data_IF_913639645556
#
_entry.id   IF_913639645556
#
_cell.length_a   1.000
_cell.length_b   1.000
_cell.length_c   1.000
_cell.angle_alpha   90.00
_cell.angle_beta   90.00
_cell.angle_gamma   90.00
#
_symmetry.space_group_name_H-M   'P 1'
#
loop_
_entity.id
_entity.type
_entity.pdbx_description
1 polymer ?
#
# COMPACT_ATOMS: atom_id res chain seq x y z
N UNK A 1 -8.72 -18.11 0.92
CA UNK A 1 -8.31 -18.03 2.06
C UNK A 1 -8.46 -16.28 1.89
N UNK A 2 -7.89 -15.25 0.99
CA UNK A 2 -7.76 -13.74 1.04
C UNK A 2 -9.49 -13.21 0.39
N UNK A 3 -10.10 -13.93 -0.42
CA UNK A 3 -11.13 -13.93 -0.17
C UNK A 3 -12.36 -13.27 0.84
N UNK A 4 -12.01 -14.55 2.00
CA UNK A 4 -12.38 -14.12 3.46
C UNK A 4 -11.84 -13.31 4.13
N UNK A 5 -10.32 -13.54 3.84
CA UNK A 5 -9.79 -12.50 4.96
C UNK A 5 -9.39 -11.18 4.67
N UNK A 6 -9.66 -10.25 5.32
CA UNK A 6 -9.30 -8.94 4.76
C UNK A 6 -7.93 -8.60 5.33
N UNK A 7 -7.35 -9.21 6.22
CA UNK A 7 -6.39 -9.11 7.12
C UNK A 7 -5.47 -9.65 5.82
N UNK A 8 -5.13 -10.65 5.31
CA UNK A 8 -4.26 -11.49 4.53
C UNK A 8 -4.42 -10.84 2.63
N UNK A 9 -5.77 -10.18 2.73
CA UNK A 9 -6.28 -9.43 1.36
C UNK A 9 -5.40 -7.80 1.79
N UNK A 10 -4.76 -7.18 2.68
CA UNK A 10 -4.43 -6.16 2.97
C UNK A 10 -2.61 -6.75 2.95
N UNK A 11 -2.26 -7.51 3.70
CA UNK A 11 -0.75 -7.83 3.89
C UNK A 11 -0.41 -7.97 2.20
N UNK A 12 -1.10 -8.92 1.50
CA UNK A 12 -0.49 -9.30 -0.20
C UNK A 12 -0.62 -7.72 -0.77
N UNK A 13 -1.14 -6.72 -0.27
CA UNK A 13 -0.91 -5.87 -1.01
C UNK A 13 0.44 -4.89 -0.35
N UNK A 14 0.51 -4.76 0.90
CA UNK A 14 2.06 -4.40 1.24
C UNK A 14 3.30 -5.41 0.93
N UNK A 15 3.02 -6.73 0.91
CA UNK A 15 4.18 -7.31 -0.13
C UNK A 15 4.17 -6.88 -1.50
N UNK A 16 2.74 -7.17 -2.34
CA UNK A 16 3.32 -6.69 -3.84
C UNK A 16 3.70 -5.41 -3.81
N UNK A 17 3.27 -4.49 -3.53
CA UNK A 17 3.99 -2.91 -3.53
C UNK A 17 5.30 -2.94 -3.14
N UNK A 18 5.69 -3.72 -2.16
CA UNK A 18 7.11 -3.62 -1.30
C UNK A 18 8.15 -4.09 -2.42
N UNK A 19 7.65 -5.77 -2.51
CA UNK A 19 8.25 -6.18 -3.70
C UNK A 19 8.49 -5.62 -5.51
N UNK A 20 7.57 -5.48 -6.00
CA UNK A 20 7.46 -4.52 -6.81
C UNK A 20 8.31 -3.38 -6.90
N UNK A 21 8.29 -2.10 -5.85
CA UNK A 21 9.35 -1.19 -5.55
C UNK A 21 10.77 -1.47 -5.33
N UNK A 22 10.90 -2.46 -4.83
CA UNK A 22 12.54 -3.32 -4.25
C UNK A 22 13.05 -3.63 -5.85
N UNK A 23 12.34 -4.41 -6.58
CA UNK A 23 12.85 -5.09 -7.69
C UNK A 23 13.02 -3.92 -9.01
N UNK A 24 11.91 -2.75 -9.00
CA UNK A 24 11.94 -1.33 -9.78
C UNK A 24 13.12 -0.91 -9.57
N UNK A 25 13.75 -0.78 -7.84
CA UNK A 25 14.80 0.28 -7.59
C UNK A 25 15.82 -0.25 -7.65
N UNK A 26 15.89 -1.80 -7.87
CA UNK A 26 17.44 -2.52 -8.16
C UNK A 26 17.59 -2.46 -9.42
N UNK A 27 16.17 -3.46 -9.85
CA UNK A 27 16.26 -3.29 -12.03
C UNK A 27 16.56 -2.44 -12.99
N UNK A 28 15.95 -1.24 -12.34
CA UNK A 28 15.61 -0.03 -13.83
C UNK A 28 15.69 1.48 -12.74
N UNK A 29 16.63 2.38 -13.37
CA UNK A 29 16.01 3.87 -13.45
C UNK A 29 15.32 4.68 -13.98
N UNK A 30 14.37 4.86 -13.76
CA UNK A 30 13.83 5.54 -14.64
C UNK A 30 13.07 6.83 -14.61
N UNK A 31 12.74 7.99 -15.28
CA UNK A 31 12.02 9.14 -14.96
C UNK A 31 10.95 9.75 -13.49
N UNK A 32 11.20 10.39 -13.60
CA UNK A 32 10.60 10.89 -12.15
C UNK A 32 8.62 10.46 -12.86
N UNK A 33 7.94 10.85 -14.30
CA UNK A 33 6.69 10.85 -14.28
C UNK A 33 6.21 8.62 -14.05
N UNK A 34 7.30 8.37 -13.98
CA UNK A 34 6.66 6.69 -13.77
C UNK A 34 6.37 6.74 -12.35
N UNK A 35 7.09 7.76 -11.36
CA UNK A 35 6.60 7.56 -10.46
C UNK A 35 5.01 7.90 -10.26
N UNK A 36 4.12 9.02 -10.32
CA UNK A 36 3.37 9.35 -10.71
C UNK A 36 2.41 7.91 -11.39
N UNK A 37 2.75 7.65 -12.48
CA UNK A 37 2.23 6.23 -12.85
C UNK A 37 1.84 5.34 -12.17
N UNK A 38 3.06 5.54 -11.11
CA UNK A 38 3.07 4.02 -9.97
C UNK A 38 1.99 4.17 -9.07
N UNK A 39 2.00 5.34 -8.38
CA UNK A 39 1.19 6.23 -7.02
C UNK A 39 0.08 5.32 -8.07
N UNK A 40 -0.47 5.62 -9.15
CA UNK A 40 -2.26 5.84 -9.30
C UNK A 40 -2.90 4.74 -9.77
N UNK A 41 -2.74 2.98 -9.98
CA UNK A 41 -2.85 2.17 -9.39
C UNK A 41 -2.90 2.18 -7.70
N UNK A 42 -2.26 1.92 -7.35
CA UNK A 42 -1.93 1.73 -6.12
C UNK A 42 -3.24 2.42 -5.16
N UNK A 43 -3.68 3.82 -5.42
CA UNK A 43 -4.50 4.27 -4.57
C UNK A 43 -5.99 4.04 -5.20
N UNK A 44 -5.69 4.05 -6.71
CA UNK A 44 -6.93 3.55 -7.06
C UNK A 44 -7.66 2.09 -6.64
N UNK A 45 -6.98 1.11 -6.22
CA UNK A 45 -7.54 -0.26 -5.39
C UNK A 45 -7.84 0.24 -4.20
N UNK A 46 -7.65 1.39 -3.19
CA UNK A 46 -8.08 1.50 -2.55
C UNK A 46 -9.14 2.23 -2.19
N UNK A 47 -9.65 2.76 -3.16
CA UNK A 47 -10.81 3.28 -2.99
C UNK A 47 -12.04 2.33 -2.65
N UNK A 48 -13.21 2.83 -2.36
CA UNK A 48 -14.28 1.40 -1.64
C UNK A 48 -14.58 0.87 -3.03
N UNK A 49 -14.99 1.09 -3.93
CA UNK A 49 -15.61 0.31 -5.23
C UNK A 49 -15.01 -0.60 -5.57
N UNK A 50 -13.47 -0.09 -6.52
CA UNK A 50 -12.40 -1.07 -6.59
C UNK A 50 -11.86 -1.86 -5.69
N UNK A 51 -11.76 -1.68 -4.38
CA UNK A 51 -11.24 -2.73 -3.42
C UNK A 51 -12.44 -3.66 -2.96
N UNK A 52 -13.76 -3.04 -3.43
CA UNK A 52 -14.67 -4.06 -3.22
C UNK A 52 -14.44 -5.35 -4.30
N UNK A 53 -14.57 -4.72 -5.54
CA UNK A 53 -14.15 -5.39 -6.93
C UNK A 53 -13.23 -6.51 -6.74
N UNK A 54 -11.85 -6.04 -5.92
CA UNK A 54 -10.75 -6.65 -6.16
C UNK A 54 -11.03 -7.48 -5.17
N UNK A 55 -11.32 -7.54 -4.06
CA UNK A 55 -12.07 -8.52 -2.95
C UNK A 55 -12.80 -9.41 -3.22
N UNK A 56 -13.85 -8.88 -4.45
CA UNK A 56 -15.08 -10.40 -4.36
C UNK A 56 -14.77 -10.94 -5.14
N UNK A 57 -13.86 -10.62 -6.49
CA UNK A 57 -14.20 -11.18 -7.88
C UNK A 57 -12.54 -11.97 -8.37
N UNK A 58 -12.51 -13.25 -8.72
CA UNK A 58 -10.97 -12.91 -8.84
C UNK A 58 -10.40 -12.59 -10.02
N UNK A 59 -11.16 -12.41 -11.15
CA UNK A 59 -10.51 -11.59 -12.55
C UNK A 59 -10.07 -9.88 -12.20
N UNK A 60 -10.81 -9.36 -10.94
CA UNK A 60 -10.25 -8.05 -10.38
C UNK A 60 -9.50 -7.62 -9.36
N UNK A 61 -9.02 -9.29 -8.79
CA UNK A 61 -8.28 -9.95 -7.78
C UNK A 61 -7.05 -9.60 -8.80
N UNK A 62 -6.70 -10.42 -9.86
CA UNK A 62 -5.60 -10.36 -10.67
C UNK A 62 -5.52 -9.66 -11.35
N UNK A 63 -6.21 -8.53 -11.66
CA UNK A 63 -5.74 -7.05 -12.56
C UNK A 63 -5.58 -6.25 -11.26
N UNK A 64 -6.17 -6.14 -9.93
CA UNK A 64 -5.38 -5.47 -8.58
C UNK A 64 -4.04 -6.53 -8.49
N UNK A 65 -3.24 -7.07 -8.40
CA UNK A 65 -2.22 -7.92 -7.95
C UNK A 65 -1.32 -7.45 -9.07
N UNK A 66 -1.18 -7.69 -10.66
CA UNK A 66 -0.75 -7.33 -11.22
C UNK A 66 -0.22 -5.53 -11.51
N UNK A 67 -1.30 -4.96 -11.22
CA UNK A 67 -1.49 -3.33 -11.33
C UNK A 67 -0.94 -2.70 -10.38
N UNK A 68 -1.24 -3.19 -9.18
CA UNK A 68 -0.30 -2.85 -8.29
C UNK A 68 1.28 -2.98 -7.76
N UNK A 69 1.54 -4.32 -8.20
CA UNK A 69 3.16 -5.03 -8.29
C UNK A 69 3.49 -4.40 -9.44
N UNK A 70 2.89 -3.68 -10.77
CA UNK A 70 4.12 -3.05 -11.50
C UNK A 70 3.60 -1.32 -10.97
N UNK A 71 2.94 -0.35 -10.53
CA UNK A 71 2.69 0.50 -10.11
C UNK A 71 3.72 0.65 -8.70
N UNK A 72 4.05 -0.22 -7.92
CA UNK A 72 5.14 -0.64 -6.79
C UNK A 72 6.44 -0.39 -7.80
N UNK A 73 6.67 -2.05 -8.76
CA UNK A 73 7.69 -1.23 -9.53
C UNK A 73 8.10 -0.02 -10.59
N UNK A 74 7.17 0.81 -10.86
CA UNK A 74 7.51 1.73 -11.82
C UNK A 74 7.48 2.77 -10.48
N UNK A 75 6.96 2.78 -9.43
CA UNK A 75 7.00 3.83 -8.32
C UNK A 75 8.57 3.41 -7.64
N UNK A 76 9.01 2.64 -7.74
CA UNK A 76 10.85 2.38 -6.90
C UNK A 76 11.88 2.91 -8.40
N UNK A 77 11.38 2.46 -9.64
CA UNK A 77 12.22 2.24 -10.84
C UNK A 77 12.54 4.12 -11.03
N UNK A 78 11.77 4.96 -9.83
CA UNK A 78 12.04 6.95 -10.31
C UNK A 78 12.54 6.50 -9.29
N UNK A 79 12.55 6.23 -8.21
CA UNK A 79 12.92 7.01 -6.81
C UNK A 79 14.55 7.58 -7.13
N UNK A 80 15.28 7.19 -8.02
CA UNK A 80 16.51 7.36 -8.11
C UNK A 80 16.66 8.39 -8.76
N UNK A 81 15.50 9.16 -9.29
CA UNK A 81 15.66 10.88 -10.33
C UNK A 81 14.76 11.51 -9.48
N UNK A 82 14.70 11.58 -8.45
CA UNK A 82 13.41 12.07 -7.32
C UNK A 82 14.37 12.95 -6.12
N UNK A 83 14.20 14.06 -5.73
CA UNK A 83 14.70 14.61 -4.56
C UNK A 83 14.47 13.97 -3.44
N UNK A 84 15.69 14.30 -2.20
CA UNK A 84 15.17 13.35 -0.92
C UNK A 84 14.10 13.82 -0.31
N UNK A 85 13.75 14.93 -0.74
CA UNK A 85 12.53 15.96 0.28
C UNK A 85 11.21 15.29 -0.63
N UNK A 86 11.06 14.96 -1.57
CA UNK A 86 10.09 14.20 -2.25
C UNK A 86 9.86 12.91 -1.36
N UNK A 87 10.92 12.15 -1.21
CA UNK A 87 10.74 10.70 -1.00
C UNK A 87 9.95 10.67 0.49
N UNK A 88 11.01 12.03 0.94
CA UNK A 88 10.10 11.86 2.66
C UNK A 88 8.71 12.08 2.52
N UNK A 89 8.48 13.02 1.58
CA UNK A 89 6.67 13.40 1.35
C UNK A 89 5.85 12.65 0.89
N UNK A 90 6.36 11.72 0.06
CA UNK A 90 6.03 10.05 -0.73
C UNK A 90 5.03 9.50 0.81
N UNK A 91 6.37 9.24 1.20
CA UNK A 91 6.92 8.00 2.65
C UNK A 91 5.24 8.47 3.59
N UNK A 92 5.27 10.26 3.69
CA UNK A 92 4.61 10.56 4.62
C UNK A 92 2.99 10.31 4.17
N UNK A 93 2.50 10.77 2.75
CA UNK A 93 1.53 11.37 2.25
C UNK A 93 0.93 9.36 2.60
N UNK A 94 2.08 8.34 2.04
CA UNK A 94 1.46 7.10 2.13
C UNK A 94 1.16 6.45 3.41
N UNK A 95 1.92 6.62 4.83
CA UNK A 95 1.43 6.85 6.36
C UNK A 95 -0.04 7.61 6.73
N UNK A 96 0.10 8.52 5.89
CA UNK A 96 -1.41 9.15 5.99
C UNK A 96 -2.57 8.50 5.22
N UNK A 97 -2.45 8.21 3.94
CA UNK A 97 -3.35 7.38 3.64
C UNK A 97 -3.94 6.22 3.81
N UNK A 98 -2.82 5.27 3.99
CA UNK A 98 -2.70 4.23 4.79
C UNK A 98 -3.77 4.48 6.19
N UNK A 99 -3.39 5.07 7.12
CA UNK A 99 -3.90 5.43 8.58
C UNK A 99 -5.28 5.85 8.24
N UNK A 100 -5.49 7.02 7.31
CA UNK A 100 -6.93 6.92 7.32
C UNK A 100 -8.19 5.50 6.91
N UNK A 101 -7.40 4.88 6.02
CA UNK A 101 -7.99 3.54 5.32
C UNK A 101 -7.77 2.50 7.00
N UNK A 102 -7.30 2.58 7.58
CA UNK A 102 -7.30 1.83 8.60
C UNK A 102 -8.25 2.03 9.91
N UNK A 103 -8.34 3.32 10.00
CA UNK A 103 -9.40 3.99 10.50
C UNK A 103 -10.92 3.49 10.03
N UNK A 104 -11.05 3.81 9.04
CA UNK A 104 -12.47 3.20 8.04
C UNK A 104 -12.54 1.68 8.46
N UNK A 105 -11.73 1.04 8.55
CA UNK A 105 -11.76 -0.09 8.72
C UNK A 105 -11.81 -0.77 10.32
N UNK A 106 -11.26 -0.16 11.10
CA UNK A 106 -11.41 0.06 12.97
C UNK A 106 -13.07 0.18 12.97
N UNK A 107 -13.42 1.15 12.62
CA UNK A 107 -15.12 2.06 12.73
C UNK A 107 -16.04 0.53 11.71
N UNK A 108 -15.34 -0.06 10.80
CA UNK A 108 -16.07 -1.29 10.55
C UNK A 108 -16.77 -0.16 9.01
N UNK A 109 -16.50 0.68 8.63
CA UNK A 109 -17.41 1.44 8.04
C UNK A 109 -17.75 0.90 6.45
N UNK A 110 -19.56 1.51 6.34
CA UNK A 110 -19.92 0.70 5.52
C UNK A 110 -19.66 0.63 3.87
N UNK A 111 -18.83 1.74 3.42
CA UNK A 111 -17.73 1.95 2.15
C UNK A 111 -17.02 0.46 1.97
N UNK A 112 -16.48 -0.02 3.01
CA UNK A 112 -16.12 -1.30 2.87
C UNK A 112 -16.39 -2.78 3.48
N UNK A 113 -17.67 -2.48 3.89
CA UNK A 113 -17.85 -3.77 4.19
C UNK A 113 -19.27 -3.95 3.75
N UNK A 114 -20.04 -5.26 3.84
CA UNK A 114 -21.01 -5.98 2.92
C UNK A 114 -21.92 -5.06 3.14
N UNK A 115 -21.94 -4.46 4.21
CA UNK A 115 -23.12 -3.88 5.24
C UNK A 115 -23.88 -3.01 4.27
N UNK A 116 -23.41 -2.37 3.01
CA UNK A 116 -24.27 -1.26 1.99
C UNK A 116 -23.43 -1.53 0.59
N UNK A 117 -22.86 -2.91 0.24
CA UNK A 117 -22.14 -2.93 -0.88
C UNK A 117 -21.68 -3.97 -1.44
N UNK A 118 -20.83 -4.05 -2.77
CA UNK A 118 -20.60 -5.35 -2.96
C UNK A 118 -19.25 -6.34 -2.58
N UNK A 119 -18.70 -5.78 -1.21
CA UNK A 119 -17.12 -6.15 -0.68
C UNK A 119 -17.63 -7.25 0.07
N UNK A 120 -16.96 -8.49 -0.13
CA UNK A 120 -17.25 -9.59 0.53
C UNK A 120 -17.41 -9.61 2.06
N UNK A 121 -16.65 -8.72 2.37
CA UNK A 121 -16.17 -8.63 3.73
C UNK A 121 -17.39 -8.37 5.14
N UNK A 122 -17.67 -8.99 6.11
CA UNK A 122 -18.66 -8.79 7.06
C UNK A 122 -17.80 -7.47 7.74
N UNK A 123 -18.69 -6.65 8.61
CA UNK A 123 -18.09 -5.63 9.21
C UNK A 123 -17.63 -5.92 10.27
N UNK A 124 -17.50 -6.79 11.07
CA UNK A 124 -16.98 -7.50 12.12
C UNK A 124 -15.51 -8.09 11.87
N UNK A 125 -15.34 -8.70 10.71
CA UNK A 125 -14.28 -8.67 10.39
C UNK A 125 -12.73 -7.58 9.87
N UNK A 126 -13.88 -6.82 9.33
CA UNK A 126 -12.58 -5.54 9.40
C UNK A 126 -11.58 -4.49 10.50
N UNK A 127 -11.90 -4.92 11.21
CA UNK A 127 -11.28 -4.07 12.40
C UNK A 127 -10.11 -4.69 12.80
N UNK A 128 -10.02 -6.14 12.69
CA UNK A 128 -8.48 -6.98 12.75
C UNK A 128 -8.22 -6.30 11.53
N UNK A 129 -8.28 -6.56 9.95
CA UNK A 129 -7.49 -6.28 9.11
C UNK A 129 -7.09 -4.57 9.49
N UNK A 130 -7.73 -3.51 9.70
CA UNK A 130 -7.56 -2.35 9.96
C UNK A 130 -6.36 -1.72 11.17
N UNK A 131 -6.47 -3.06 12.13
CA UNK A 131 -5.30 -3.03 13.57
C UNK A 131 -3.75 -3.46 12.98
N UNK A 132 -4.24 -4.30 12.30
CA UNK A 132 -3.05 -5.16 11.68
C UNK A 132 -2.46 -4.20 10.30
N UNK A 133 -3.08 -3.89 9.74
CA UNK A 133 -2.58 -2.21 9.22
C UNK A 133 -1.63 -1.06 10.09
N UNK A 134 -2.40 -0.98 11.27
CA UNK A 134 -1.54 0.02 11.66
C UNK A 134 -0.24 -0.60 12.15
N UNK A 135 -0.27 -1.74 12.97
CA UNK A 135 1.06 -2.59 13.41
C UNK A 135 2.12 -2.81 12.00
N UNK A 136 1.79 -3.09 10.70
CA UNK A 136 2.42 -2.99 9.98
C UNK A 136 3.15 -1.92 9.51
N UNK A 137 2.77 -0.40 9.11
CA UNK A 137 2.98 0.74 9.04
C UNK A 137 3.89 1.01 10.23
N UNK A 138 3.34 0.92 11.68
CA UNK A 138 4.35 1.42 12.50
C UNK A 138 5.66 0.46 12.64
N UNK A 139 5.89 -0.78 11.70
CA UNK A 139 6.98 -1.59 12.02
C UNK A 139 7.50 -0.88 10.70
N UNK A 140 7.03 -0.32 9.77
CA UNK A 140 7.58 0.30 8.30
C UNK A 140 8.03 1.37 8.78
N UNK A 141 7.50 1.95 9.66
CA UNK A 141 7.94 3.81 10.28
C UNK A 141 9.12 3.55 11.15
N UNK A 142 9.17 2.43 12.51
CA UNK A 142 10.10 2.17 12.92
C UNK A 142 11.74 1.78 12.13
N UNK A 143 11.38 0.86 11.22
CA UNK A 143 12.36 0.45 10.32
C UNK A 143 12.88 1.61 9.14
N UNK A 144 12.14 2.39 9.05
CA UNK A 144 12.49 3.49 8.10
C UNK A 144 13.42 4.77 9.26
N UNK A 145 13.09 4.98 10.23
CA UNK A 145 13.73 5.81 11.43
C UNK A 145 14.88 5.48 11.64
N UNK A 146 14.75 3.71 12.24
CA UNK A 146 16.57 3.27 12.42
C UNK A 146 17.01 3.28 11.27
N UNK A 147 16.89 3.21 10.12
CA UNK A 147 18.11 3.14 9.12
C UNK A 147 18.64 4.56 8.33
N UNK A 148 17.43 5.54 9.01
CA UNK A 148 17.69 6.73 8.91
C UNK A 148 18.96 7.55 9.81
N UNK A 149 18.47 7.26 11.13
CA UNK A 149 19.23 7.03 11.98
C UNK A 149 21.05 6.49 11.93
N UNK A 150 20.94 4.97 11.56
CA UNK A 150 21.95 5.00 11.30
C UNK A 150 22.88 4.96 10.07
N UNK A 151 22.26 5.50 9.10
CA UNK A 151 22.79 6.43 7.66
C UNK A 151 23.81 7.45 8.26
N UNK A 152 22.93 8.38 9.17
CA UNK A 152 22.75 9.71 9.95
C UNK A 152 24.20 9.59 10.95
N UNK A 153 24.13 8.44 11.91
CA UNK A 153 25.52 8.17 12.16
C UNK A 153 27.14 7.37 11.69
N UNK A 154 26.83 6.90 10.51
CA UNK A 154 27.70 6.53 10.10
C UNK A 154 28.18 7.80 8.95
N UNK A 155 27.90 9.11 8.92
CA UNK A 155 28.35 9.91 8.60
C UNK A 155 27.80 10.02 6.85
N UNK A 156 26.97 9.61 6.27
CA UNK A 156 26.92 8.80 5.13
C UNK A 156 25.21 9.61 3.99
N UNK A 157 25.05 10.45 5.13
CA UNK A 157 23.83 11.26 4.42
C UNK A 157 24.19 12.51 3.97
#
# INVERSE_FOLDING_TARGET
MEFESPVLYMLSHYALIASGSLLGYTLLRSAWYNLVLGILPITFWHLPVPFSLGASFIQFRILLEISIFLGGFLLGSALHSVAQWVKVTLFALYMIGDTVLSILFVIASPLYSNRNGVSPYPPDSLPLAGISMIVVMNLILAGVIYISFKTLLEGKL
#
